data_IF_539084180449
#
_entry.id   IF_539084180449
#
_cell.length_a   1.000
_cell.length_b   1.000
_cell.length_c   1.000
_cell.angle_alpha   90.00
_cell.angle_beta   90.00
_cell.angle_gamma   90.00
#
_symmetry.space_group_name_H-M   'P 1'
#
loop_
_entity.id
_entity.type
_entity.pdbx_description
1 polymer ?
#
# COMPACT_ATOMS: atom_id res chain seq x y z
N UNK A 1 -21.36 -5.98 37.44
CA UNK A 1 -20.09 -6.62 36.75
C UNK A 1 -19.43 -5.79 36.48
N UNK A 2 -18.53 -4.86 36.66
CA UNK A 2 -17.15 -3.75 35.87
C UNK A 2 -17.17 -4.76 34.54
N UNK A 3 -17.49 -3.58 33.51
CA UNK A 3 -16.95 -3.52 31.95
C UNK A 3 -16.10 -2.18 32.33
N UNK A 4 -14.72 -2.70 32.13
CA UNK A 4 -13.47 -2.21 32.07
C UNK A 4 -13.56 -1.41 30.50
N UNK A 5 -13.14 0.40 31.65
CA UNK A 5 -13.10 1.05 30.58
C UNK A 5 -11.89 0.77 29.48
N UNK A 6 -12.06 0.52 28.43
CA UNK A 6 -10.55 0.34 27.84
C UNK A 6 -10.53 2.05 27.25
N UNK A 7 -9.75 2.74 27.52
CA UNK A 7 -9.21 4.26 27.57
C UNK A 7 -8.40 3.64 25.98
N UNK A 8 -8.45 4.70 25.77
CA UNK A 8 -7.23 4.22 24.58
C UNK A 8 -6.31 4.81 25.30
N UNK A 9 -5.69 4.21 25.72
CA UNK A 9 -4.15 4.76 26.64
C UNK A 9 -3.19 6.04 24.87
N UNK A 10 -2.93 7.01 25.74
CA UNK A 10 -1.93 7.74 24.70
C UNK A 10 0.04 7.21 24.59
N UNK A 11 -0.32 5.77 24.59
CA UNK A 11 0.94 5.40 23.72
C UNK A 11 1.27 5.72 23.02
N UNK A 12 1.69 6.81 22.69
CA UNK A 12 2.34 7.35 21.19
C UNK A 12 3.79 6.41 21.10
N UNK A 13 3.62 5.24 20.64
CA UNK A 13 4.93 4.88 20.11
C UNK A 13 6.10 5.92 19.74
N UNK A 14 6.84 6.50 20.22
CA UNK A 14 7.80 7.13 19.81
C UNK A 14 8.31 6.54 18.22
N UNK A 15 7.85 7.29 17.22
CA UNK A 15 8.29 6.96 16.03
C UNK A 15 9.68 6.58 15.72
N UNK A 16 9.98 5.23 15.43
CA UNK A 16 11.28 5.37 15.73
C UNK A 16 12.46 5.47 13.95
N UNK A 17 11.47 5.29 13.10
CA UNK A 17 12.06 5.03 11.95
C UNK A 17 11.87 6.73 10.86
N UNK A 18 12.79 6.69 10.03
CA UNK A 18 12.78 8.24 9.57
C UNK A 18 12.28 8.01 7.63
N UNK A 19 11.79 8.85 7.38
CA UNK A 19 11.04 9.30 5.99
C UNK A 19 12.22 8.33 4.89
N UNK A 20 13.26 8.42 5.00
CA UNK A 20 14.04 7.43 4.28
C UNK A 20 14.09 6.01 4.93
N UNK A 21 13.75 5.56 5.64
CA UNK A 21 14.05 4.24 6.34
C UNK A 21 12.88 3.63 6.04
N UNK A 22 11.64 4.17 5.86
CA UNK A 22 9.95 3.85 5.84
C UNK A 22 9.75 3.24 4.04
N UNK A 23 10.37 4.46 3.56
CA UNK A 23 10.24 4.44 2.01
C UNK A 23 11.13 3.09 1.28
N UNK A 24 12.51 2.88 2.26
CA UNK A 24 12.76 1.29 1.46
C UNK A 24 12.22 0.46 1.93
N UNK A 25 11.32 0.25 2.95
CA UNK A 25 11.19 -0.46 3.66
C UNK A 25 9.61 -1.13 2.76
N UNK A 26 9.05 -0.04 3.17
CA UNK A 26 7.44 0.09 2.29
C UNK A 26 7.62 0.24 0.76
N UNK A 27 9.08 0.63 0.12
CA UNK A 27 9.05 0.89 -1.74
C UNK A 27 8.21 1.95 -2.00
N UNK A 28 7.95 2.80 -1.51
CA UNK A 28 7.18 3.99 -1.60
C UNK A 28 7.96 5.32 -1.53
N UNK A 29 7.69 6.15 -2.52
CA UNK A 29 9.12 7.22 -2.44
C UNK A 29 8.72 8.18 -1.18
N UNK A 30 9.51 8.99 -0.72
CA UNK A 30 9.64 10.04 0.60
C UNK A 30 8.33 11.01 -0.42
N UNK A 31 8.03 11.36 -1.25
CA UNK A 31 7.46 12.02 -1.99
C UNK A 31 5.54 11.62 -1.93
N UNK A 32 5.36 10.61 -2.08
CA UNK A 32 4.46 9.46 -1.62
C UNK A 32 4.11 9.83 -0.37
N UNK A 33 5.28 9.57 0.39
CA UNK A 33 4.60 9.05 1.87
C UNK A 33 4.30 10.92 2.04
N UNK A 34 4.73 11.94 1.79
CA UNK A 34 4.43 13.55 2.39
C UNK A 34 3.22 13.55 1.76
N UNK A 35 3.08 12.92 0.15
CA UNK A 35 1.37 13.27 -0.33
C UNK A 35 0.58 12.53 1.02
N UNK A 36 0.60 11.41 1.04
CA UNK A 36 -0.25 10.72 1.97
C UNK A 36 -0.75 11.37 3.09
N UNK A 37 0.31 12.18 3.76
CA UNK A 37 0.23 12.92 5.02
C UNK A 37 -0.46 14.10 4.47
N UNK A 38 -0.47 14.78 3.82
CA UNK A 38 -1.15 16.02 3.02
C UNK A 38 -2.73 16.43 2.95
N UNK A 39 -3.17 14.58 2.33
CA UNK A 39 -4.34 13.96 2.11
C UNK A 39 -5.09 13.90 3.42
N UNK A 40 -4.37 13.56 4.42
CA UNK A 40 -5.11 12.91 5.74
C UNK A 40 -5.14 11.16 5.58
N UNK A 41 -4.52 10.56 4.26
CA UNK A 41 -4.60 9.04 4.53
C UNK A 41 -3.78 8.54 6.00
N UNK A 42 -2.67 9.25 6.72
CA UNK A 42 -2.36 9.11 7.60
C UNK A 42 -2.10 9.93 8.63
N UNK A 43 -2.20 9.25 10.01
CA UNK A 43 -2.61 10.28 11.20
C UNK A 43 -1.37 11.05 11.46
N UNK A 44 -1.73 12.42 12.17
CA UNK A 44 -0.41 13.17 12.17
C UNK A 44 0.46 12.50 13.03
N UNK A 45 1.91 11.72 12.05
CA UNK A 45 3.19 11.95 12.81
C UNK A 45 3.80 13.29 13.32
N UNK A 46 3.88 12.50 15.16
CA UNK A 46 4.34 13.37 15.79
C UNK A 46 5.72 14.35 15.36
N UNK A 47 5.26 15.49 14.84
CA UNK A 47 6.67 15.91 14.97
C UNK A 47 6.84 16.26 16.39
N UNK A 48 8.36 15.70 16.78
CA UNK A 48 8.99 15.94 17.44
C UNK A 48 9.57 17.54 17.81
N UNK A 49 9.26 18.07 18.94
CA UNK A 49 10.18 19.62 19.04
C UNK A 49 11.46 19.72 18.55
N UNK A 50 12.38 20.68 18.83
CA UNK A 50 13.55 21.25 18.91
C UNK A 50 14.11 20.14 19.92
N UNK A 51 14.72 19.59 19.52
CA UNK A 51 15.72 18.61 20.98
C UNK A 51 16.80 19.50 21.21
N UNK A 52 16.60 19.98 22.10
CA UNK A 52 17.46 21.35 22.91
C UNK A 52 18.32 20.26 23.29
N UNK A 53 19.70 19.80 22.53
CA UNK A 53 20.90 19.69 23.03
C UNK A 53 21.15 18.16 21.96
N UNK A 54 22.74 18.65 21.54
CA UNK A 54 23.74 17.90 20.97
C UNK A 54 23.51 17.68 18.97
N UNK A 55 24.48 18.95 18.74
CA UNK A 55 25.11 18.65 17.57
C UNK A 55 24.22 19.49 16.38
N UNK A 56 24.98 20.16 15.84
CA UNK A 56 24.20 21.40 14.35
C UNK A 56 23.86 20.25 13.68
N UNK A 57 22.82 20.69 13.03
CA UNK A 57 22.45 20.49 11.63
C UNK A 57 20.81 21.26 11.64
N UNK A 58 21.14 22.25 10.93
CA UNK A 58 19.67 23.48 10.77
C UNK A 58 18.61 22.47 9.89
N UNK A 59 18.10 21.47 10.00
CA UNK A 59 16.62 21.34 9.55
C UNK A 59 15.84 20.62 10.21
N UNK A 60 14.47 21.38 10.37
CA UNK A 60 13.56 21.30 11.48
C UNK A 60 13.13 19.64 11.74
N UNK A 61 12.16 19.55 12.88
CA UNK A 61 11.48 18.35 13.37
C UNK A 61 11.87 17.52 12.36
N UNK A 62 12.71 16.28 12.61
CA UNK A 62 12.54 15.04 11.60
C UNK A 62 11.57 14.54 12.16
N UNK A 63 10.72 13.65 11.09
CA UNK A 63 9.28 13.47 10.95
C UNK A 63 9.76 11.64 11.57
N UNK A 64 8.95 11.43 12.44
CA UNK A 64 8.80 9.70 13.00
C UNK A 64 8.08 9.01 12.86
N UNK A 65 8.19 8.00 11.89
CA UNK A 65 7.26 7.10 12.63
C UNK A 65 7.16 5.84 13.09
N UNK A 66 6.04 4.97 13.45
CA UNK A 66 5.76 4.10 14.55
C UNK A 66 5.68 2.42 13.60
N UNK A 67 5.92 1.32 14.06
CA UNK A 67 5.45 0.11 13.74
C UNK A 67 4.04 0.31 12.99
N UNK A 68 3.24 0.72 13.39
CA UNK A 68 1.49 0.60 13.29
C UNK A 68 1.99 1.93 12.12
N UNK A 69 2.32 2.66 11.77
CA UNK A 69 2.57 3.64 10.61
C UNK A 69 3.07 2.63 9.80
N UNK A 70 4.31 1.97 10.02
CA UNK A 70 4.59 1.14 8.62
C UNK A 70 3.29 -0.04 8.34
N UNK A 71 2.69 -0.72 9.49
CA UNK A 71 1.75 -1.77 8.56
C UNK A 71 0.75 -1.13 8.08
N UNK A 72 -0.02 0.05 8.34
CA UNK A 72 -0.94 1.30 7.95
C UNK A 72 -0.76 1.37 6.37
N UNK A 73 0.88 1.49 6.21
CA UNK A 73 1.41 2.32 4.88
C UNK A 73 1.69 0.83 4.09
N UNK A 74 2.12 -0.33 4.65
CA UNK A 74 2.07 -1.32 3.92
C UNK A 74 0.56 -1.48 3.25
N UNK A 75 -0.26 -1.76 3.75
CA UNK A 75 -1.69 -1.68 3.83
C UNK A 75 -2.08 -0.86 2.57
N UNK A 76 -2.19 0.54 3.06
CA UNK A 76 -2.63 1.58 1.95
C UNK A 76 -1.92 0.99 0.53
N UNK A 77 -0.36 0.38 0.57
CA UNK A 77 0.39 0.49 -0.05
C UNK A 77 -0.38 -0.50 -1.48
N UNK A 78 -0.69 -1.43 -0.18
CA UNK A 78 -1.67 -3.05 -1.21
C UNK A 78 -2.82 -2.62 -1.60
N UNK A 79 -3.64 -1.65 -0.96
CA UNK A 79 -4.67 -1.06 -1.78
C UNK A 79 -4.81 -0.35 -3.04
N UNK A 80 -3.76 0.48 -2.82
CA UNK A 80 -3.39 0.73 -4.65
C UNK A 80 -2.83 0.11 -5.24
N UNK A 81 -2.16 -0.82 -5.39
CA UNK A 81 -1.84 -1.94 -6.23
C UNK A 81 -2.47 -2.80 -6.53
N UNK A 82 -3.80 -2.53 -5.74
CA UNK A 82 -5.35 -3.24 -6.66
C UNK A 82 -6.04 -2.62 -6.83
N UNK A 83 -5.60 -1.40 -7.33
CA UNK A 83 -6.38 -0.14 -8.00
C UNK A 83 -7.55 0.51 -7.23
N UNK A 84 -7.43 0.25 -5.92
CA UNK A 84 -8.84 1.22 -4.84
C UNK A 84 -8.63 2.64 -4.99
N UNK A 85 -9.58 3.29 -5.52
CA UNK A 85 -9.35 4.87 -5.91
C UNK A 85 -8.97 5.26 -3.86
N UNK A 86 -8.26 6.56 -4.16
CA UNK A 86 -7.65 7.22 -2.92
C UNK A 86 -8.97 7.45 -2.56
N UNK A 87 -9.78 8.11 -2.94
CA UNK A 87 -10.73 8.66 -1.92
C UNK A 87 -11.92 7.46 -1.50
N UNK A 88 -11.55 5.97 -1.49
CA UNK A 88 -12.09 5.12 -0.92
C UNK A 88 -11.34 5.10 0.14
N UNK A 89 -9.87 4.61 -0.11
CA UNK A 89 -8.31 4.61 1.35
C UNK A 89 -8.86 5.90 2.25
N UNK A 90 -9.48 7.28 1.87
CA UNK A 90 -9.96 8.00 2.61
C UNK A 90 -10.88 7.79 3.29
N UNK A 91 -12.06 7.63 3.06
CA UNK A 91 -13.25 7.34 3.31
C UNK A 91 -12.52 6.00 4.50
N UNK A 92 -12.21 4.89 4.00
CA UNK A 92 -11.94 3.87 5.01
C UNK A 92 -10.61 4.59 5.85
N UNK A 93 -10.04 5.47 6.03
CA UNK A 93 -9.37 5.95 6.74
C UNK A 93 -9.86 7.03 7.80
N UNK A 94 -10.81 7.54 7.34
CA UNK A 94 -11.94 8.44 8.35
C UNK A 94 -12.94 7.46 9.03
N UNK A 95 -13.72 6.61 8.57
CA UNK A 95 -14.19 5.34 9.10
C UNK A 95 -13.29 4.59 10.34
N UNK A 96 -11.86 4.61 10.28
CA UNK A 96 -11.15 4.13 11.37
C UNK A 96 -10.91 5.01 12.54
N UNK A 97 -10.55 6.34 12.07
CA UNK A 97 -10.85 7.39 12.60
C UNK A 97 -11.90 7.58 14.00
N UNK A 98 -12.81 7.78 13.10
CA UNK A 98 -14.36 7.76 14.15
C UNK A 98 -14.07 6.18 14.80
N UNK A 99 -13.66 5.41 14.71
CA UNK A 99 -13.85 4.07 15.95
C UNK A 99 -14.69 2.91 15.81
N UNK A 100 -14.78 2.15 16.57
CA UNK A 100 -15.52 1.04 16.67
C UNK A 100 -16.98 0.72 16.65
N UNK A 101 -17.61 1.50 16.19
CA UNK A 101 -18.98 1.75 15.71
C UNK A 101 -19.06 1.65 13.92
N UNK A 102 -17.94 1.74 14.25
CA UNK A 102 -17.94 1.78 12.24
C UNK A 102 -17.53 0.59 11.12
N UNK A 103 -16.64 -0.32 12.53
CA UNK A 103 -16.55 -1.63 11.69
C UNK A 103 -17.08 -2.53 11.08
N UNK A 104 -18.40 -1.86 10.79
CA UNK A 104 -19.62 -2.65 9.85
C UNK A 104 -19.28 -1.97 8.22
N UNK A 105 -19.16 -0.76 8.46
CA UNK A 105 -19.09 -0.11 6.93
C UNK A 105 -17.65 -0.14 7.03
N UNK A 106 -16.66 -0.40 7.68
CA UNK A 106 -15.20 -0.79 7.15
C UNK A 106 -15.12 -2.13 6.50
N UNK A 107 -15.90 -3.48 6.91
CA UNK A 107 -15.83 -4.47 6.43
C UNK A 107 -16.53 -4.57 5.25
N UNK A 108 -17.52 -3.61 5.09
CA UNK A 108 -18.53 -3.76 3.60
C UNK A 108 -18.09 -3.05 2.52
N UNK A 109 -16.91 -2.01 2.60
CA UNK A 109 -15.98 -1.36 1.81
C UNK A 109 -14.96 -2.43 1.18
N UNK A 110 -14.22 -2.87 2.25
CA UNK A 110 -13.11 -4.15 1.90
C UNK A 110 -13.79 -5.38 1.00
N UNK A 111 -15.08 -5.58 1.61
CA UNK A 111 -15.77 -6.61 1.15
C UNK A 111 -16.10 -6.62 -0.67
N UNK A 112 -16.79 -5.03 -0.62
CA UNK A 112 -16.88 -4.60 -1.92
C UNK A 112 -15.97 -4.64 -3.09
N UNK A 113 -14.46 -4.18 -2.62
CA UNK A 113 -13.02 -4.04 -2.85
C UNK A 113 -12.39 -5.37 -3.43
N UNK A 114 -12.62 -6.11 -2.30
CA UNK A 114 -12.48 -7.56 -2.84
C UNK A 114 -12.93 -8.43 -4.12
N UNK A 115 -14.22 -7.98 -3.97
CA UNK A 115 -15.08 -8.58 -4.98
C UNK A 115 -14.45 -7.94 -6.46
N UNK A 116 -14.30 -6.58 -6.59
CA UNK A 116 -13.79 -6.05 -7.69
C UNK A 116 -12.46 -6.42 -8.46
N UNK A 117 -11.41 -6.78 -6.97
CA UNK A 117 -10.05 -7.20 -7.20
C UNK A 117 -10.57 -8.96 -7.97
N UNK A 118 -10.92 -9.35 -7.68
CA UNK A 118 -11.57 -10.75 -8.08
C UNK A 118 -11.79 -10.84 -9.47
N UNK A 119 -12.91 -9.76 -9.94
CA UNK A 119 -12.68 -10.09 -10.94
C UNK A 119 -12.11 -9.26 -11.88
N UNK A 120 -10.72 -8.27 -11.49
CA UNK A 120 -9.77 -8.13 -12.12
C UNK A 120 -8.82 -9.25 -12.18
N UNK A 121 -8.50 -10.09 -10.93
CA UNK A 121 -8.04 -11.32 -11.20
C UNK A 121 -8.38 -11.82 -12.75
N UNK A 122 -9.54 -12.51 -12.71
CA UNK A 122 -10.32 -13.60 -13.60
C UNK A 122 -10.07 -12.70 -14.94
N UNK A 123 -10.20 -11.39 -15.05
CA UNK A 123 -10.02 -10.60 -16.56
C UNK A 123 -8.40 -10.64 -16.79
N UNK A 124 -7.61 -10.24 -15.61
CA UNK A 124 -6.23 -10.76 -16.09
C UNK A 124 -5.75 -11.76 -16.51
N UNK A 125 -5.95 -12.96 -15.63
CA UNK A 125 -5.85 -14.31 -16.17
C UNK A 125 -6.38 -14.78 -17.14
N UNK A 126 -7.75 -14.11 -18.35
CA UNK A 126 -8.51 -14.50 -19.21
C UNK A 126 -7.17 -13.91 -20.66
N UNK A 127 -6.74 -12.90 -19.88
CA UNK A 127 -5.84 -12.18 -20.61
C UNK A 127 -4.72 -12.51 -21.03
N UNK A 128 -3.90 -13.32 -20.10
CA UNK A 128 -2.70 -14.24 -19.98
C UNK A 128 -3.23 -15.64 -20.94
N UNK A 129 -4.21 -15.66 -21.09
CA UNK A 129 -4.67 -17.30 -21.61
C UNK A 129 -4.29 -16.69 -23.13
N UNK A 130 -4.54 -15.90 -23.80
CA UNK A 130 -4.67 -15.02 -25.22
C UNK A 130 -3.29 -14.82 -25.69
N UNK A 131 -2.71 -14.21 -24.53
CA UNK A 131 -0.98 -14.14 -24.48
C UNK A 131 -0.23 -15.42 -24.48
N UNK A 132 -0.35 -16.61 -23.77
CA UNK A 132 0.04 -17.70 -23.66
C UNK A 132 0.27 -18.10 -25.03
N UNK A 133 -1.37 -17.90 -25.35
CA UNK A 133 -1.35 -18.80 -27.22
C UNK A 133 -0.85 -18.03 -28.21
N UNK A 134 -0.27 -16.95 -27.90
CA UNK A 134 -0.15 -16.45 -29.07
C UNK A 134 1.49 -16.02 -29.12
N UNK A 135 1.82 -16.93 -27.88
CA UNK A 135 3.11 -17.03 -27.78
C UNK A 135 3.54 -18.57 -28.33
N UNK A 136 3.03 -19.35 -27.95
CA UNK A 136 2.91 -20.71 -28.48
C UNK A 136 2.61 -21.02 -30.18
N UNK A 137 1.58 -19.81 -30.79
CA UNK A 137 1.19 -19.82 -32.10
C UNK A 137 2.99 -19.67 -33.00
N UNK A 138 3.47 -18.47 -32.32
CA UNK A 138 4.69 -17.92 -32.78
C UNK A 138 5.69 -18.66 -33.03
N UNK A 139 5.89 -19.35 -31.55
CA UNK A 139 7.21 -20.46 -31.20
C UNK A 139 6.93 -21.59 -32.34
N UNK A 140 5.56 -21.80 -32.67
CA UNK A 140 5.34 -23.44 -33.54
C UNK A 140 5.98 -22.63 -34.93
N UNK A 141 5.55 -21.70 -35.14
CA UNK A 141 5.85 -20.79 -36.89
C UNK A 141 7.18 -20.55 -37.17
N UNK A 142 8.10 -20.34 -35.73
CA UNK A 142 9.32 -20.40 -35.98
C UNK A 142 10.15 -21.37 -36.03
N UNK A 143 9.87 -22.64 -35.49
CA UNK A 143 10.51 -24.07 -35.48
C UNK A 143 9.75 -24.56 -37.02
N UNK A 144 8.92 -23.95 -37.36
CA UNK A 144 8.40 -24.99 -38.54
C UNK A 144 9.26 -24.75 -39.38
N UNK A 145 9.67 -22.91 -39.81
CA UNK A 145 10.30 -22.30 -40.63
C UNK A 145 11.74 -23.02 -40.75
N UNK A 146 12.42 -23.37 -39.41
CA UNK A 146 13.63 -23.76 -39.47
C UNK A 146 13.94 -25.29 -39.90
N UNK A 147 12.83 -25.97 -39.68
CA UNK A 147 12.82 -27.68 -40.26
C UNK A 147 12.67 -26.76 -42.15
N UNK A 148 12.14 -26.62 -42.91
CA UNK A 148 11.81 -26.46 -44.12
C UNK A 148 13.35 -25.55 -44.71
N UNK A 149 13.99 -24.98 -44.06
CA UNK A 149 15.51 -23.73 -44.32
C UNK A 149 16.47 -25.22 -43.82
N UNK A 150 16.14 -26.33 -43.11
CA UNK A 150 17.63 -27.29 -42.91
C UNK A 150 17.29 -28.45 -43.70
N UNK A 151 15.98 -28.82 -44.31
CA UNK A 151 16.48 -30.13 -45.36
C UNK A 151 16.40 -29.37 -46.95
N UNK A 152 16.87 -28.13 -47.14
CA UNK A 152 17.09 -27.79 -48.65
C UNK A 152 18.53 -27.96 -48.76
N UNK A 153 19.32 -28.22 -47.79
CA UNK A 153 20.88 -28.04 -48.03
C UNK A 153 21.65 -29.60 -48.26
#
# INVERSE_FOLDING_TARGET
MSVQQTRPSADYEVGKYSIGEVAERTGLTAHTLRWYERIGLMRHVSRQGPRTGGNGDGRGSRRRYSDHDLDWLEFVGKMRLTGMPVADMLRYAELVRQGDHTRRARRELLEDHREEVRNRISDLQSCLLVIDYKIETYADAEASNDDEHSQAG
#
